data_IF_087211996501
#
_entry.id   IF_087211996501
#
_cell.length_a   1.000
_cell.length_b   1.000
_cell.length_c   1.000
_cell.angle_alpha   90.00
_cell.angle_beta   90.00
_cell.angle_gamma   90.00
#
_symmetry.space_group_name_H-M   'P 1'
#
loop_
_entity.id
_entity.type
_entity.pdbx_description
1 polymer ?
#
# COMPACT_ATOMS: atom_id res chain seq x y z
N UNK A 1 48.37 -79.99 19.74
CA UNK A 1 47.47 -79.32 18.79
C UNK A 1 45.76 -80.10 18.89
N UNK A 2 44.59 -79.02 19.10
CA UNK A 2 43.30 -79.68 18.54
C UNK A 2 42.75 -78.63 19.50
N UNK A 3 42.51 -76.93 18.55
CA UNK A 3 41.67 -76.32 19.15
C UNK A 3 40.76 -76.52 18.92
N UNK A 4 39.21 -76.64 19.16
CA UNK A 4 38.00 -76.91 19.21
C UNK A 4 37.25 -75.35 19.15
N UNK A 5 36.98 -74.86 18.10
CA UNK A 5 35.86 -73.80 17.11
C UNK A 5 34.67 -74.01 17.85
N UNK A 6 34.01 -73.18 18.85
CA UNK A 6 32.84 -73.08 19.22
C UNK A 6 31.94 -72.08 18.16
N UNK A 7 31.13 -72.91 17.63
CA UNK A 7 29.99 -71.76 16.85
C UNK A 7 29.03 -71.21 17.79
N UNK A 8 28.91 -69.98 17.71
CA UNK A 8 28.04 -68.92 18.36
C UNK A 8 26.74 -68.77 17.68
N UNK A 9 25.69 -69.51 17.67
CA UNK A 9 24.73 -68.92 16.73
C UNK A 9 23.90 -68.24 17.94
N UNK A 10 23.65 -66.41 16.97
CA UNK A 10 22.77 -65.56 17.85
C UNK A 10 21.12 -66.04 16.74
N UNK A 11 20.08 -65.91 18.03
CA UNK A 11 18.58 -66.20 18.13
C UNK A 11 18.18 -64.78 17.94
N UNK A 12 18.27 -63.81 16.70
CA UNK A 12 17.51 -62.40 16.59
C UNK A 12 16.30 -62.45 17.18
N UNK A 13 15.54 -62.17 18.36
CA UNK A 13 14.19 -62.14 18.39
C UNK A 13 13.27 -60.98 18.06
N UNK A 14 12.75 -60.31 16.83
CA UNK A 14 11.93 -59.68 16.45
C UNK A 14 11.35 -59.38 17.60
N UNK A 15 10.93 -57.76 18.47
CA UNK A 15 9.89 -57.33 19.07
C UNK A 15 9.39 -56.41 18.34
N UNK A 16 8.34 -56.51 17.39
CA UNK A 16 7.18 -55.56 16.57
C UNK A 16 6.88 -54.98 18.27
N UNK A 17 7.41 -53.50 18.50
CA UNK A 17 6.57 -52.09 19.20
C UNK A 17 5.89 -51.77 18.53
N UNK A 18 4.88 -52.20 18.46
CA UNK A 18 3.75 -50.91 18.04
C UNK A 18 3.91 -49.45 18.73
N UNK A 19 4.48 -48.45 17.74
CA UNK A 19 4.49 -47.25 18.04
C UNK A 19 3.09 -46.91 17.65
N UNK A 20 2.09 -46.19 18.51
CA UNK A 20 1.34 -45.51 18.32
C UNK A 20 1.75 -44.05 18.16
N UNK A 21 2.05 -43.57 16.66
CA UNK A 21 2.09 -42.66 16.36
C UNK A 21 1.40 -41.52 16.11
N UNK A 22 1.41 -40.52 17.04
CA UNK A 22 0.75 -39.58 16.87
C UNK A 22 0.88 -38.66 15.76
N UNK A 23 -0.42 -39.11 14.65
CA UNK A 23 0.15 -38.29 13.25
C UNK A 23 -0.18 -37.19 13.64
N UNK A 24 0.72 -35.96 13.18
CA UNK A 24 0.59 -34.78 12.75
C UNK A 24 -0.46 -34.41 11.92
N UNK A 25 -1.62 -33.39 12.18
CA UNK A 25 -2.39 -33.63 11.01
C UNK A 25 -1.74 -32.06 10.21
N UNK A 26 -1.99 -32.36 8.71
CA UNK A 26 -2.09 -31.78 7.83
C UNK A 26 -2.17 -30.31 7.87
N UNK A 27 -1.03 -29.07 8.08
CA UNK A 27 -1.23 -27.88 7.85
C UNK A 27 -0.69 -27.02 6.94
N UNK A 28 -1.31 -26.28 6.07
CA UNK A 28 -0.71 -25.43 5.36
C UNK A 28 -0.80 -24.00 5.39
N UNK A 29 -0.37 -22.76 5.47
CA UNK A 29 -0.62 -21.36 5.41
C UNK A 29 0.30 -20.90 4.30
N UNK A 30 -0.20 -20.60 3.20
CA UNK A 30 0.52 -20.13 1.92
C UNK A 30 -0.15 -18.76 1.56
N UNK A 31 0.35 -18.01 0.61
CA UNK A 31 0.21 -16.85 0.09
C UNK A 31 0.75 -16.56 -0.89
N UNK A 32 0.21 -15.81 -2.09
CA UNK A 32 0.89 -15.55 -3.79
C UNK A 32 1.44 -14.31 -3.43
N UNK A 33 1.58 -13.11 -2.19
CA UNK A 33 2.38 -12.01 -2.32
C UNK A 33 3.18 -11.86 -1.26
N UNK A 34 2.80 -12.65 -0.04
CA UNK A 34 4.25 -12.73 1.25
C UNK A 34 4.94 -13.68 1.01
N UNK A 35 5.94 -13.85 0.26
CA UNK A 35 7.24 -15.12 -0.39
C UNK A 35 8.21 -14.87 0.05
N UNK A 36 8.38 -14.02 1.42
CA UNK A 36 9.55 -13.18 1.29
C UNK A 36 10.69 -12.47 1.19
N UNK A 37 10.26 -12.16 -0.28
CA UNK A 37 10.33 -10.75 -1.35
C UNK A 37 10.14 -9.53 -1.26
N UNK A 38 10.65 -8.55 -1.69
CA UNK A 38 10.32 -7.62 -2.11
C UNK A 38 9.50 -6.78 -3.61
N UNK A 39 8.21 -6.49 -3.62
CA UNK A 39 7.24 -6.37 -4.29
C UNK A 39 7.04 -5.17 -4.66
N UNK A 40 7.64 -4.61 -5.95
CA UNK A 40 7.46 -3.24 -6.25
C UNK A 40 5.50 -3.20 -6.64
N UNK A 41 4.92 -1.77 -6.21
CA UNK A 41 3.70 -1.35 -6.57
C UNK A 41 3.84 0.29 -7.15
N UNK A 42 3.02 0.59 -7.90
CA UNK A 42 3.06 2.20 -8.11
C UNK A 42 1.49 2.80 -7.49
N UNK A 43 1.32 3.81 -7.06
CA UNK A 43 0.27 4.40 -6.90
C UNK A 43 -0.25 4.87 -8.05
N UNK A 44 -1.62 4.85 -7.22
CA UNK A 44 -2.85 5.20 -8.36
C UNK A 44 -2.36 7.07 -8.72
N UNK A 45 -3.13 7.56 -9.92
CA UNK A 45 -3.67 8.98 -10.04
C UNK A 45 -4.16 10.03 -8.52
N UNK A 46 -5.04 8.88 -7.64
CA UNK A 46 -5.06 9.80 -6.24
C UNK A 46 -4.13 9.94 -5.47
N UNK A 47 -3.08 9.52 -5.55
CA UNK A 47 -1.83 9.86 -4.79
C UNK A 47 -1.75 8.76 -3.58
N UNK A 48 -2.32 7.74 -3.96
CA UNK A 48 -2.22 6.32 -3.16
C UNK A 48 -1.95 4.91 -3.80
N UNK A 49 -0.83 3.73 -2.92
CA UNK A 49 -1.60 2.72 -3.82
C UNK A 49 -2.10 1.62 -2.86
N UNK A 50 -2.54 0.59 -3.23
CA UNK A 50 -3.34 -0.31 -2.58
C UNK A 50 -2.74 -1.69 -3.65
N UNK A 51 -3.17 -2.75 -2.35
CA UNK A 51 -2.59 -4.03 -2.82
C UNK A 51 -3.64 -5.61 -2.46
N UNK A 52 -3.56 -5.80 -3.29
CA UNK A 52 -4.65 -7.10 -2.70
C UNK A 52 -4.01 -8.27 -3.12
N UNK A 53 -3.88 -9.33 -2.13
CA UNK A 53 -3.14 -10.64 -2.42
C UNK A 53 -4.31 -12.13 -1.52
N UNK A 54 -4.07 -12.87 -1.77
CA UNK A 54 -4.59 -14.06 -1.45
C UNK A 54 -3.48 -14.79 0.15
N UNK A 55 -4.47 -15.57 0.82
CA UNK A 55 -3.71 -16.00 2.03
C UNK A 55 -4.50 -17.57 1.91
N UNK A 56 -3.93 -18.64 1.80
CA UNK A 56 -4.70 -20.00 1.22
C UNK A 56 -4.53 -20.98 2.27
N UNK A 57 -4.89 -22.17 2.53
CA UNK A 57 -4.97 -22.84 3.31
C UNK A 57 -4.13 -24.02 2.98
N UNK A 58 -3.82 -24.17 1.70
CA UNK A 58 -3.28 -25.41 0.60
C UNK A 58 -2.22 -24.98 0.05
N UNK A 59 -1.00 -25.88 -0.10
CA UNK A 59 0.06 -26.61 -1.24
C UNK A 59 -0.46 -26.49 -2.66
N UNK A 60 -1.92 -27.33 -3.16
CA UNK A 60 -2.11 -27.54 -4.16
C UNK A 60 -4.10 -27.82 -4.09
N UNK A 61 -4.58 -28.36 -5.27
CA UNK A 61 -5.72 -29.00 -5.52
C UNK A 61 -6.44 -29.90 -4.53
N UNK A 62 -5.41 -30.47 -4.00
CA UNK A 62 -5.58 -31.87 -2.92
C UNK A 62 -5.22 -32.20 -1.61
N UNK A 63 -3.73 -30.89 -1.26
CA UNK A 63 -3.75 -31.04 0.04
C UNK A 63 -3.81 -30.07 0.34
N UNK A 64 -4.56 -29.60 1.75
CA UNK A 64 -5.35 -28.51 2.53
C UNK A 64 -4.90 -28.76 3.96
N UNK A 65 -5.29 -27.78 4.58
CA UNK A 65 -5.15 -28.21 5.98
C UNK A 65 -6.51 -28.75 6.43
N UNK A 66 -6.25 -29.92 7.42
CA UNK A 66 -7.40 -30.44 8.22
C UNK A 66 -7.08 -29.69 9.62
N UNK A 67 -7.18 -28.46 9.74
CA UNK A 67 -7.64 -27.53 10.88
C UNK A 67 -8.23 -26.09 10.70
N UNK A 68 -8.66 -25.33 11.26
CA UNK A 68 -9.49 -24.37 10.61
C UNK A 68 -7.87 -23.64 10.96
N UNK A 69 -7.23 -22.25 10.00
CA UNK A 69 -6.71 -21.49 10.33
C UNK A 69 -7.49 -19.75 10.82
N UNK A 70 -7.02 -19.08 12.17
CA UNK A 70 -7.39 -18.31 12.67
C UNK A 70 -5.99 -17.62 12.40
N UNK A 71 -6.12 -16.33 11.43
CA UNK A 71 -4.98 -15.33 11.01
C UNK A 71 -5.08 -13.67 11.74
N UNK A 72 -3.73 -13.51 11.54
CA UNK A 72 -3.69 -11.49 11.85
C UNK A 72 -2.54 -11.26 11.03
N UNK A 73 -2.98 -10.37 10.07
CA UNK A 73 -1.82 -9.94 9.29
C UNK A 73 -1.61 -8.24 10.06
N UNK A 74 -0.52 -8.11 10.11
CA UNK A 74 0.33 -7.11 10.43
C UNK A 74 0.80 -6.16 9.28
N UNK A 75 1.08 -4.54 9.36
CA UNK A 75 1.73 -3.70 8.37
C UNK A 75 2.31 -2.89 9.23
N UNK A 76 3.82 -2.88 8.84
CA UNK A 76 4.40 -1.72 9.46
C UNK A 76 5.21 -0.86 8.56
N UNK A 77 5.16 0.45 8.43
CA UNK A 77 5.91 1.16 7.70
C UNK A 77 7.57 1.25 7.70
N UNK A 78 8.35 0.65 7.42
CA UNK A 78 9.75 0.72 7.60
C UNK A 78 10.67 1.75 8.17
N UNK A 79 9.85 3.24 7.65
CA UNK A 79 10.64 3.98 7.95
C UNK A 79 10.01 4.92 9.33
N UNK A 80 9.62 4.48 9.98
CA UNK A 80 8.71 4.28 11.00
C UNK A 80 8.45 2.94 12.22
N UNK A 81 9.07 2.87 13.24
CA UNK A 81 8.98 1.25 13.60
C UNK A 81 8.07 1.16 14.35
N UNK A 82 6.85 2.56 14.52
CA UNK A 82 5.31 1.85 14.75
C UNK A 82 4.49 1.52 13.75
N UNK A 83 3.27 0.70 14.30
CA UNK A 83 2.24 0.23 14.04
C UNK A 83 1.47 1.40 13.16
N UNK A 84 0.74 1.12 12.40
CA UNK A 84 0.10 2.09 11.50
C UNK A 84 -1.74 1.90 11.98
N UNK A 85 -1.98 3.28 12.52
CA UNK A 85 -3.37 3.17 13.30
C UNK A 85 -4.30 3.04 12.26
N UNK A 86 -3.88 4.20 10.71
CA UNK A 86 -5.19 3.92 9.88
C UNK A 86 -5.68 2.76 9.43
N UNK A 87 -6.98 2.74 9.61
CA UNK A 87 -8.15 1.20 9.24
C UNK A 87 -7.88 0.65 8.14
N UNK A 88 -7.63 1.00 7.06
CA UNK A 88 -7.01 0.96 5.62
C UNK A 88 -5.96 0.45 5.14
N UNK A 89 -5.26 0.31 6.60
CA UNK A 89 -3.81 -0.42 6.45
C UNK A 89 -3.38 -1.20 7.67
N UNK A 90 -4.56 -0.86 8.85
CA UNK A 90 -4.13 -1.54 9.95
C UNK A 90 -4.40 -2.74 10.35
N UNK A 91 -4.41 -3.58 10.97
CA UNK A 91 -4.30 -5.14 11.59
C UNK A 91 -5.47 -5.71 11.38
N UNK A 92 -5.23 -6.44 10.20
CA UNK A 92 -6.86 -7.27 9.83
C UNK A 92 -6.51 -8.99 10.63
N UNK A 93 -7.38 -9.48 10.81
CA UNK A 93 -8.08 -11.11 11.67
C UNK A 93 -8.54 -11.48 10.53
N UNK A 94 -8.35 -12.76 10.49
CA UNK A 94 -9.65 -13.10 9.74
C UNK A 94 -9.11 -14.98 10.10
N UNK A 95 -10.39 -15.61 9.39
CA UNK A 95 -9.93 -16.97 9.63
C UNK A 95 -10.33 -17.69 7.98
N UNK A 96 -9.81 -18.96 7.70
CA UNK A 96 -9.82 -19.38 6.63
C UNK A 96 -10.27 -21.17 7.11
N UNK A 97 -11.25 -21.67 6.47
CA UNK A 97 -12.08 -22.73 7.21
C UNK A 97 -11.21 -24.29 6.45
N UNK A 98 -11.01 -24.69 7.56
CA UNK A 98 -10.99 -26.44 7.43
C UNK A 98 -11.36 -27.06 6.11
N UNK A 99 -11.51 -28.45 5.42
CA UNK A 99 -12.33 -29.47 4.75
C UNK A 99 -11.82 -28.92 3.55
N UNK A 100 -11.81 -28.04 2.93
CA UNK A 100 -11.51 -27.67 1.35
C UNK A 100 -10.20 -26.99 1.13
N UNK A 101 -10.05 -26.88 -0.05
CA UNK A 101 -9.20 -25.71 -0.48
C UNK A 101 -9.92 -24.15 -0.53
N UNK A 102 -9.80 -23.49 0.48
CA UNK A 102 -10.02 -21.73 0.52
C UNK A 102 -8.88 -21.12 0.25
N UNK A 103 -9.12 -19.66 0.23
CA UNK A 103 -8.46 -18.79 0.08
C UNK A 103 -9.41 -17.81 0.25
N UNK A 104 -8.75 -16.49 1.53
CA UNK A 104 -9.29 -15.41 2.10
C UNK A 104 -8.58 -14.75 1.52
N UNK A 105 -9.23 -13.38 1.10
CA UNK A 105 -8.86 -12.18 -0.11
C UNK A 105 -8.17 -11.07 0.95
N UNK A 106 -6.65 -10.47 0.92
CA UNK A 106 -6.65 -9.36 2.16
C UNK A 106 -6.23 -7.81 1.33
N UNK A 107 -6.84 -6.65 1.37
CA UNK A 107 -6.16 -5.92 0.94
C UNK A 107 -6.15 -4.61 1.61
N UNK A 108 -4.71 -3.89 1.15
CA UNK A 108 -4.56 -2.58 2.19
C UNK A 108 -4.26 -1.48 0.88
N UNK A 109 -4.86 -0.75 1.99
CA UNK A 109 -5.02 0.68 0.68
C UNK A 109 -4.23 1.86 1.15
N UNK A 110 -4.73 2.63 0.99
CA UNK A 110 -3.77 4.31 1.17
C UNK A 110 -2.17 4.14 1.59
N UNK A 111 -1.51 3.42 0.82
CA UNK A 111 -0.10 3.25 0.97
C UNK A 111 0.61 3.89 0.11
N UNK A 112 1.13 5.08 0.79
CA UNK A 112 1.94 6.14 0.41
C UNK A 112 3.52 5.94 -0.52
N UNK A 113 3.45 6.80 -1.69
CA UNK A 113 4.18 6.50 -2.53
C UNK A 113 5.75 7.18 -2.01
N UNK A 114 6.83 6.44 -2.15
CA UNK A 114 8.01 6.47 -1.74
C UNK A 114 8.51 5.78 -0.72
N UNK A 115 6.75 5.05 -0.07
CA UNK A 115 6.99 4.50 1.16
C UNK A 115 7.47 2.95 1.23
N UNK A 116 8.02 1.95 2.17
CA UNK A 116 8.15 0.91 1.97
C UNK A 116 7.18 0.11 3.62
N UNK A 117 6.57 -0.88 2.91
CA UNK A 117 6.01 -1.59 4.07
C UNK A 117 6.43 -2.99 4.27
N UNK A 118 6.28 -3.16 5.71
CA UNK A 118 7.04 -4.63 5.93
C UNK A 118 5.33 -5.64 6.09
N UNK A 119 4.79 -6.32 5.33
CA UNK A 119 3.80 -7.32 5.61
C UNK A 119 4.00 -8.62 6.48
N UNK A 120 3.11 -8.72 7.52
CA UNK A 120 3.27 -9.94 8.50
C UNK A 120 2.20 -10.55 8.31
N UNK A 121 1.62 -11.76 8.16
CA UNK A 121 0.39 -12.82 8.28
C UNK A 121 1.05 -13.83 9.25
N UNK A 122 0.37 -14.22 10.50
CA UNK A 122 0.82 -14.94 11.22
C UNK A 122 -0.49 -15.62 11.78
N UNK A 123 -0.28 -16.49 12.13
CA UNK A 123 -1.37 -18.36 12.64
C UNK A 123 -1.20 -17.75 14.10
N UNK A 124 -2.54 -18.11 14.69
CA UNK A 124 -3.11 -17.94 16.33
C UNK A 124 -3.45 -19.30 17.02
N UNK A 125 -3.56 -20.00 16.22
CA UNK A 125 -4.13 -21.20 16.13
C UNK A 125 -2.85 -22.38 16.92
N UNK A 126 -3.31 -23.40 17.22
CA UNK A 126 -2.02 -24.49 17.81
C UNK A 126 -0.78 -24.78 16.92
N UNK A 127 -1.26 -24.10 15.67
CA UNK A 127 -0.35 -24.60 14.14
C UNK A 127 0.48 -23.06 14.24
N UNK A 128 1.73 -22.40 14.59
CA UNK A 128 2.26 -21.23 14.30
C UNK A 128 3.04 -21.12 12.85
N UNK A 129 2.86 -20.79 11.80
CA UNK A 129 3.35 -20.39 10.64
C UNK A 129 3.05 -18.65 10.40
N UNK A 130 4.82 -18.00 10.01
CA UNK A 130 4.58 -16.31 9.83
C UNK A 130 5.01 -16.79 8.17
N UNK A 131 3.97 -15.94 7.50
CA UNK A 131 4.32 -15.27 6.18
C UNK A 131 4.61 -13.64 5.95
N UNK A 132 5.74 -13.26 5.38
CA UNK A 132 6.37 -12.05 5.51
C UNK A 132 6.22 -11.89 4.30
N UNK A 133 6.22 -10.27 3.72
CA UNK A 133 6.64 -9.28 2.32
C UNK A 133 6.88 -8.27 2.32
N UNK A 134 7.58 -7.49 1.47
CA UNK A 134 7.98 -6.34 1.69
C UNK A 134 7.27 -5.61 0.33
N UNK A 135 6.75 -4.08 0.74
CA UNK A 135 5.62 -3.48 -0.28
C UNK A 135 6.19 -2.34 -0.33
N UNK A 136 7.19 -1.84 -1.78
CA UNK A 136 7.30 -0.62 -2.09
C UNK A 136 6.60 -0.13 -2.93
N UNK A 137 6.07 1.02 -2.47
CA UNK A 137 5.44 2.19 -3.18
C UNK A 137 6.02 2.97 -4.09
N UNK A 138 6.21 2.85 -5.74
CA UNK A 138 6.90 4.11 -6.45
C UNK A 138 6.31 5.55 -6.09
N UNK A 139 7.35 5.86 -6.25
CA UNK A 139 7.24 7.51 -6.00
C UNK A 139 6.36 8.32 -7.42
N UNK A 140 5.46 9.14 -7.05
CA UNK A 140 4.55 9.23 -7.98
C UNK A 140 5.77 10.06 -8.76
N UNK A 141 5.96 10.07 -10.27
CA UNK A 141 6.34 10.49 -11.59
C UNK A 141 5.08 11.86 -11.14
N UNK A 142 5.92 13.23 -10.33
CA UNK A 142 5.03 14.36 -10.33
C UNK A 142 4.92 15.26 -12.01
N UNK A 143 3.61 14.53 -12.70
CA UNK A 143 3.71 15.14 -13.74
C UNK A 143 3.09 16.72 -13.86
N UNK A 144 2.87 17.00 -12.96
CA UNK A 144 1.87 18.89 -12.63
C UNK A 144 2.46 19.20 -11.44
N UNK A 145 2.96 20.52 -11.68
CA UNK A 145 4.22 21.08 -11.15
C UNK A 145 3.31 22.67 -10.42
N UNK A 146 3.96 23.14 -9.50
CA UNK A 146 3.91 24.75 -9.19
C UNK A 146 4.54 25.01 -8.52
N UNK A 147 4.19 26.93 -8.93
CA UNK A 147 5.56 27.59 -8.20
C UNK A 147 4.35 28.84 -7.54
N UNK A 148 4.41 29.61 -6.52
CA UNK A 148 4.00 30.94 -5.92
C UNK A 148 4.70 31.81 -5.98
N UNK A 149 4.25 33.27 -6.63
CA UNK A 149 5.23 34.35 -6.37
C UNK A 149 3.92 35.61 -6.02
N UNK A 150 4.47 35.74 -4.38
CA UNK A 150 3.60 36.95 -3.96
C UNK A 150 4.25 37.96 -4.64
N UNK A 151 3.07 39.09 -4.90
CA UNK A 151 3.12 40.25 -5.49
C UNK A 151 2.85 41.68 -4.71
N UNK A 152 2.80 41.54 -3.43
CA UNK A 152 1.78 41.92 -2.46
C UNK A 152 0.17 42.54 -2.51
N UNK A 153 -0.65 42.72 -3.25
CA UNK A 153 -1.61 43.07 -3.92
C UNK A 153 -2.52 41.67 -4.42
N UNK A 154 -1.54 40.78 -4.98
CA UNK A 154 -1.83 39.20 -5.67
C UNK A 154 -0.97 38.39 -5.43
N UNK A 155 -1.40 37.12 -5.80
CA UNK A 155 -0.20 36.32 -5.62
C UNK A 155 -0.63 35.66 -7.80
N UNK A 156 0.78 35.26 -8.18
CA UNK A 156 0.90 34.32 -9.38
C UNK A 156 1.06 32.87 -8.79
N UNK A 157 -0.08 32.10 -9.26
CA UNK A 157 0.06 30.65 -9.04
C UNK A 157 0.60 29.92 -10.44
N UNK A 158 1.85 29.91 -11.16
CA UNK A 158 2.15 29.70 -11.84
C UNK A 158 2.39 27.81 -12.04
N UNK A 159 0.87 27.24 -12.89
CA UNK A 159 1.31 25.80 -13.00
C UNK A 159 2.14 24.83 -14.75
N UNK A 160 2.44 23.80 -14.23
CA UNK A 160 2.92 23.66 -15.88
C UNK A 160 3.12 21.77 -15.72
N UNK A 161 2.94 21.56 -16.58
CA UNK A 161 2.76 19.99 -16.74
C UNK A 161 4.14 19.36 -16.90
N UNK A 162 4.49 17.99 -17.19
CA UNK A 162 5.62 16.95 -18.15
C UNK A 162 4.79 15.74 -18.18
N UNK A 163 4.64 15.80 -19.28
CA UNK A 163 4.09 14.85 -19.80
C UNK A 163 3.08 14.39 -19.12
N UNK A 164 1.92 15.25 -19.20
CA UNK A 164 0.56 15.35 -18.63
C UNK A 164 -0.49 15.93 -19.69
N UNK A 165 -1.56 15.22 -19.64
CA UNK A 165 -2.89 16.02 -20.76
C UNK A 165 -3.87 15.65 -19.86
N UNK A 166 -4.68 16.34 -19.65
CA UNK A 166 -6.10 16.06 -18.64
C UNK A 166 -6.90 17.33 -18.16
N UNK A 167 -6.84 16.92 -16.62
CA UNK A 167 -7.81 17.78 -16.08
C UNK A 167 -6.69 18.55 -14.69
N UNK A 168 -6.24 19.82 -14.68
CA UNK A 168 -5.65 20.21 -13.26
C UNK A 168 -6.97 20.64 -12.56
N UNK A 169 -6.81 20.36 -10.87
CA UNK A 169 -7.52 20.55 -10.33
C UNK A 169 -6.75 21.61 -9.65
N UNK A 170 -7.31 23.20 -9.20
CA UNK A 170 -7.01 24.09 -8.61
C UNK A 170 -7.47 24.27 -7.29
N UNK A 171 -7.23 23.91 -5.94
CA UNK A 171 -7.99 24.11 -4.40
C UNK A 171 -7.17 25.42 -3.85
N UNK A 172 -7.56 26.71 -3.44
CA UNK A 172 -7.31 27.77 -2.93
C UNK A 172 -7.92 27.97 -1.78
N UNK A 173 -8.89 27.08 -0.92
CA UNK A 173 -9.54 26.99 0.34
C UNK A 173 -10.12 28.91 0.79
N UNK A 174 -10.32 28.81 1.82
CA UNK A 174 -10.79 29.84 2.72
C UNK A 174 -9.79 30.97 2.74
N UNK A 175 -8.84 30.74 2.14
CA UNK A 175 -7.97 31.90 2.25
C UNK A 175 -7.99 33.57 1.42
N UNK A 176 -9.33 33.89 1.37
CA UNK A 176 -9.72 35.47 0.72
C UNK A 176 -8.99 35.43 -0.53
N UNK A 177 -8.80 35.05 -1.21
CA UNK A 177 -8.37 35.11 -2.40
C UNK A 177 -9.07 34.97 -3.44
N UNK A 178 -9.33 35.93 -4.33
CA UNK A 178 -10.31 36.48 -5.41
C UNK A 178 -9.39 36.23 -6.89
N UNK A 179 -10.07 34.90 -8.02
CA UNK A 179 -9.48 34.44 -8.98
C UNK A 179 -9.90 36.07 -10.21
N UNK A 180 -8.69 36.10 -10.93
CA UNK A 180 -8.32 37.19 -11.96
C UNK A 180 -9.53 36.52 -12.92
N UNK A 181 -10.98 36.80 -13.17
CA UNK A 181 -11.69 36.49 -14.34
C UNK A 181 -11.57 36.95 -15.39
N UNK A 182 -10.52 37.96 -15.61
CA UNK A 182 -10.09 38.12 -16.46
C UNK A 182 -9.26 37.66 -17.63
N UNK A 183 -8.60 36.46 -17.08
CA UNK A 183 -7.87 34.94 -17.24
C UNK A 183 -8.69 34.21 -18.52
N UNK A 184 -8.77 33.92 -19.73
CA UNK A 184 -9.41 33.25 -20.16
C UNK A 184 -9.32 31.73 -19.98
N UNK A 185 -8.56 31.40 -19.18
CA UNK A 185 -8.32 29.80 -18.76
C UNK A 185 -9.27 29.80 -17.22
N UNK A 186 -9.06 30.91 -16.65
CA UNK A 186 -10.11 31.02 -15.22
C UNK A 186 -11.44 31.14 -16.02
N UNK A 187 -11.82 31.85 -16.72
CA UNK A 187 -13.28 32.14 -17.51
C UNK A 187 -13.74 30.43 -17.70
N UNK A 188 -13.25 29.41 -18.00
CA UNK A 188 -13.46 28.83 -18.49
C UNK A 188 -13.20 27.39 -17.60
N UNK A 189 -12.81 27.74 -16.52
CA UNK A 189 -12.99 26.97 -15.17
C UNK A 189 -14.03 26.14 -15.10
N UNK A 190 -14.41 25.04 -14.63
CA UNK A 190 -15.49 24.59 -13.55
C UNK A 190 -15.07 24.57 -11.73
N UNK A 191 -16.46 25.91 -11.36
CA UNK A 191 -16.19 26.33 -9.97
C UNK A 191 -16.66 25.28 -9.17
N UNK A 192 -16.41 24.85 -8.13
CA UNK A 192 -16.97 24.35 -7.24
C UNK A 192 -16.75 25.03 -5.93
N UNK A 193 -17.17 25.95 -5.27
CA UNK A 193 -16.49 26.69 -3.99
C UNK A 193 -15.14 27.36 -4.23
N UNK A 194 -14.15 26.98 -3.41
CA UNK A 194 -12.66 27.19 -3.46
C UNK A 194 -12.16 26.60 -4.01
N UNK A 195 -12.58 25.58 -5.40
CA UNK A 195 -12.33 24.69 -6.21
C UNK A 195 -12.01 25.41 -8.00
N UNK A 196 -11.25 25.17 -8.73
CA UNK A 196 -11.38 25.35 -9.70
C UNK A 196 -10.59 24.63 -10.65
N UNK A 197 -11.45 23.40 -12.08
CA UNK A 197 -11.61 22.56 -12.39
C UNK A 197 -10.91 23.36 -13.95
N UNK A 198 -9.59 22.75 -14.38
CA UNK A 198 -9.34 23.12 -15.48
C UNK A 198 -9.16 22.25 -16.09
N UNK A 199 -10.06 21.96 -17.76
CA UNK A 199 -9.97 20.44 -18.17
C UNK A 199 -9.57 21.05 -19.84
N UNK A 200 -8.30 20.28 -20.26
CA UNK A 200 -7.71 20.37 -21.57
C UNK A 200 -6.34 20.57 -21.73
N UNK A 201 -5.71 20.70 -20.33
CA UNK A 201 -4.38 20.82 -20.44
C UNK A 201 -3.71 20.01 -21.15
N UNK A 202 -2.70 20.20 -21.71
CA UNK A 202 -1.82 19.46 -23.15
C UNK A 202 -0.64 19.69 -21.80
N UNK A 203 0.36 18.73 -22.60
CA UNK A 203 1.55 17.91 -21.94
C UNK A 203 2.43 19.10 -22.46
N UNK A 204 3.24 19.17 -21.30
CA UNK A 204 4.71 20.08 -21.36
C UNK A 204 3.89 22.06 -21.85
N UNK A 205 3.22 21.96 -20.88
CA UNK A 205 2.60 23.05 -21.38
C UNK A 205 2.70 23.62 -19.69
N UNK A 206 2.61 25.19 -19.45
CA UNK A 206 2.41 25.81 -18.27
C UNK A 206 1.30 27.22 -18.58
N UNK A 207 0.88 27.56 -17.34
CA UNK A 207 -0.15 28.68 -17.18
C UNK A 207 0.13 29.62 -15.85
N UNK A 208 -0.19 31.14 -15.55
CA UNK A 208 0.22 31.40 -15.05
C UNK A 208 -1.32 31.88 -14.42
N UNK A 209 -1.80 31.60 -13.15
CA UNK A 209 -3.12 32.51 -12.56
C UNK A 209 -2.65 33.19 -11.47
N UNK A 210 -3.33 34.51 -11.66
CA UNK A 210 -3.39 35.49 -10.77
C UNK A 210 -4.48 35.40 -9.79
N UNK A 211 -4.08 35.66 -8.73
CA UNK A 211 -5.75 35.68 -7.07
C UNK A 211 -5.58 36.84 -6.95
N UNK A 212 -6.21 37.52 -6.44
CA UNK A 212 -6.18 39.16 -5.84
C UNK A 212 -6.03 38.54 -4.02
N UNK A 213 -5.65 39.28 -3.38
CA UNK A 213 -6.02 39.11 -2.06
C UNK A 213 -7.07 40.60 -1.35
N UNK A 214 -8.44 39.27 -1.19
CA UNK A 214 -9.15 40.50 -0.35
C UNK A 214 -8.16 41.20 0.70
N UNK A 215 -7.92 40.22 1.73
CA UNK A 215 -6.56 40.87 2.83
C UNK A 215 -5.11 40.51 2.48
N UNK A 216 -4.60 42.09 2.67
CA UNK A 216 -3.39 42.53 2.59
C UNK A 216 -2.35 42.25 3.13
N UNK A 217 -2.56 42.05 4.88
CA UNK A 217 -2.36 41.94 5.81
C UNK A 217 -0.94 40.52 5.87
N UNK A 218 -2.09 39.60 5.11
CA UNK A 218 -1.60 38.28 5.33
C UNK A 218 0.29 38.33 3.86
N UNK A 219 1.26 37.63 5.09
CA UNK A 219 2.66 37.88 4.28
C UNK A 219 3.16 36.90 3.48
N UNK A 220 2.48 35.42 3.50
CA UNK A 220 3.52 34.53 2.51
C UNK A 220 2.18 33.62 2.12
N UNK A 221 2.32 32.79 1.01
CA UNK A 221 1.42 31.73 0.43
C UNK A 221 2.26 30.58 -0.24
N UNK A 222 1.92 29.65 -0.39
CA UNK A 222 2.67 28.04 -0.94
C UNK A 222 1.32 27.53 -1.24
N UNK A 223 2.37 26.99 -2.48
CA UNK A 223 1.37 25.70 -3.09
C UNK A 223 1.93 24.38 -3.40
N UNK A 224 1.12 23.30 -2.78
CA UNK A 224 1.92 22.44 -3.03
C UNK A 224 0.98 21.57 -4.18
N UNK A 225 1.46 20.41 -4.46
CA UNK A 225 0.99 19.13 -5.81
C UNK A 225 0.17 18.00 -5.23
N UNK A 226 -0.21 17.47 -4.83
CA UNK A 226 -0.61 16.07 -5.06
C UNK A 226 -1.48 15.55 -5.95
N UNK A 227 -0.58 14.45 -6.49
CA UNK A 227 -1.29 14.27 -8.34
C UNK A 227 -1.04 14.93 -9.55
N UNK A 228 -2.57 15.17 -9.49
CA UNK A 228 -3.09 16.51 -10.44
C UNK A 228 -3.87 17.62 -9.55
N UNK A 229 -4.18 17.70 -8.46
CA UNK A 229 -4.39 18.80 -7.23
C UNK A 229 -3.39 19.65 -6.89
N UNK A 230 -3.47 20.72 -7.49
CA UNK A 230 -2.72 22.35 -6.82
C UNK A 230 -3.82 22.89 -5.82
N UNK A 231 -2.44 23.06 -4.26
CA UNK A 231 -3.44 23.31 -3.30
C UNK A 231 -3.00 24.13 -3.17
N UNK A 232 -3.39 25.96 -3.23
CA UNK A 232 -2.95 27.08 -2.06
C UNK A 232 -3.20 27.67 -0.83
N UNK A 233 -2.18 27.77 -0.21
CA UNK A 233 -2.32 27.92 1.50
C UNK A 233 -1.60 29.57 1.58
N UNK A 234 -1.67 29.40 3.09
CA UNK A 234 -1.08 30.82 3.86
C UNK A 234 0.30 29.74 4.16
N UNK A 235 0.91 30.58 4.18
CA UNK A 235 2.87 29.66 5.14
C UNK A 235 2.32 30.25 6.44
#
# INVERSE_FOLDING_TARGET
MIGASAMIAAKYIHETKTTNGATAREFYFTSDLLDGKEHEITATDDGTASVTFQLGNHEDSLRYSEVDIDYTVNVVQNDSDTEIEDENIANKTGKINKGSVQNAEVTIKNLEPGKTYTVTATTSNTYKKTLTGTIKVKNIDQKVYTSVRDKNSYIEVTVWTVDYSGTVKLTYGDIKLIPDNTDSMMETAKRGGDTLNFTGWKANTSHVFRFFKEDTTKKSYKAAVNGTEVTVSEE
#
